data_IF_249060561073
#
_entry.id   IF_249060561073
#
_cell.length_a   1.000
_cell.length_b   1.000
_cell.length_c   1.000
_cell.angle_alpha   90.00
_cell.angle_beta   90.00
_cell.angle_gamma   90.00
#
_symmetry.space_group_name_H-M   'P 1'
#
loop_
_entity.id
_entity.type
_entity.pdbx_description
1 polymer ?
#
# COMPACT_ATOMS: atom_id res chain seq x y z
N UNK A 1 38.16 -15.06 26.97
CA UNK A 1 37.31 -16.06 26.48
C UNK A 1 36.13 -14.35 26.09
N UNK A 2 35.69 -14.25 24.91
CA UNK A 2 35.01 -13.42 24.20
C UNK A 2 33.76 -14.34 24.24
N UNK A 3 32.66 -13.50 24.90
CA UNK A 3 30.89 -13.59 24.49
C UNK A 3 30.47 -12.35 24.99
N UNK A 4 30.65 -11.21 23.76
CA UNK A 4 29.48 -11.03 22.64
C UNK A 4 28.11 -10.66 22.86
N UNK A 5 27.65 -9.56 22.88
CA UNK A 5 26.56 -8.95 22.05
C UNK A 5 25.25 -9.95 22.20
N UNK A 6 24.18 -9.48 22.85
CA UNK A 6 23.09 -8.92 22.39
C UNK A 6 21.88 -8.28 23.16
N UNK A 7 22.57 -7.06 22.68
CA UNK A 7 21.87 -6.19 22.88
C UNK A 7 20.02 -6.26 22.02
N UNK A 8 19.05 -6.51 23.24
CA UNK A 8 17.85 -7.07 22.50
C UNK A 8 17.66 -5.53 21.66
N UNK A 9 16.68 -6.28 20.19
CA UNK A 9 16.35 -5.38 19.49
C UNK A 9 14.87 -5.17 20.32
N UNK A 10 14.51 -4.07 20.43
CA UNK A 10 13.73 -3.15 20.67
C UNK A 10 12.27 -3.44 19.89
N UNK A 11 11.65 -4.38 20.20
CA UNK A 11 10.31 -4.23 19.04
C UNK A 11 9.71 -3.14 19.65
N UNK A 12 9.35 -2.43 18.82
CA UNK A 12 8.70 -0.72 18.99
C UNK A 12 7.97 -0.73 18.00
N UNK A 13 7.66 -1.38 17.13
CA UNK A 13 6.96 -1.34 15.86
C UNK A 13 5.24 -1.17 16.24
N UNK A 14 5.16 -0.47 17.22
CA UNK A 14 3.46 -0.03 17.29
C UNK A 14 2.39 0.75 15.77
N UNK A 15 2.82 0.21 14.48
CA UNK A 15 1.53 0.54 13.41
C UNK A 15 0.83 0.01 13.91
N UNK A 16 -0.34 0.97 14.76
CA UNK A 16 -1.13 0.73 15.55
C UNK A 16 -1.74 1.51 14.29
N UNK A 17 -3.00 1.11 13.58
CA UNK A 17 -4.32 1.67 12.83
C UNK A 17 -4.59 2.83 13.21
N UNK A 18 -4.54 3.21 14.62
CA UNK A 18 -4.53 4.56 14.77
C UNK A 18 -3.69 5.89 14.38
N UNK A 19 -2.52 5.05 13.78
CA UNK A 19 -1.04 5.85 12.82
C UNK A 19 -1.67 6.22 11.51
N UNK A 20 -2.25 4.82 10.88
CA UNK A 20 -2.63 5.12 8.94
C UNK A 20 -4.01 5.81 9.20
N UNK A 21 -5.09 5.69 10.20
CA UNK A 21 -6.14 6.89 10.32
C UNK A 21 -5.33 8.04 10.66
N UNK A 22 -4.31 8.37 10.95
CA UNK A 22 -4.06 9.78 11.67
C UNK A 22 -3.36 10.44 10.09
N UNK A 23 -2.92 9.32 9.10
CA UNK A 23 -2.22 9.83 8.03
C UNK A 23 -2.82 8.60 6.83
N UNK A 24 -4.13 9.31 6.27
CA UNK A 24 -5.01 8.61 5.44
C UNK A 24 -4.35 8.72 3.90
N UNK A 25 -3.43 9.65 3.63
CA UNK A 25 -2.16 9.66 2.59
C UNK A 25 -1.59 8.80 2.52
N UNK A 26 -1.07 7.29 3.61
CA UNK A 26 -0.35 6.70 3.45
C UNK A 26 -1.26 5.56 2.78
N UNK A 27 -2.53 5.68 3.18
CA UNK A 27 -2.92 4.39 3.26
C UNK A 27 -3.51 4.38 1.24
N UNK A 28 -3.34 3.60 0.52
CA UNK A 28 -3.38 2.79 -0.73
C UNK A 28 -4.92 3.49 -1.30
N UNK A 29 -5.13 4.33 -2.33
CA UNK A 29 -6.62 4.79 -2.64
C UNK A 29 -7.43 4.00 -3.04
N UNK A 30 -7.17 2.50 -3.66
CA UNK A 30 -8.25 1.48 -4.10
C UNK A 30 -8.45 0.99 -2.42
N UNK A 31 -7.93 1.04 -1.04
CA UNK A 31 -7.73 0.35 0.31
C UNK A 31 -8.45 1.45 0.36
N UNK A 32 -8.56 3.34 0.66
CA UNK A 32 -9.40 3.96 1.18
C UNK A 32 -10.87 3.67 0.45
N UNK A 33 -11.07 3.09 -0.73
CA UNK A 33 -12.15 3.43 -1.77
C UNK A 33 -12.75 2.35 -1.00
N UNK A 34 -12.22 1.16 -0.68
CA UNK A 34 -12.82 0.21 -0.49
C UNK A 34 -13.52 0.08 1.32
N UNK A 35 -12.57 0.67 1.73
CA UNK A 35 -13.19 1.05 3.24
C UNK A 35 -14.87 1.91 3.58
N UNK A 36 -14.55 2.76 2.28
CA UNK A 36 -15.46 4.07 2.73
C UNK A 36 -16.81 3.35 1.84
N UNK A 37 -17.90 3.46 3.16
CA UNK A 37 -19.28 3.01 2.78
C UNK A 37 -19.84 3.57 1.66
N UNK A 38 -19.85 4.88 1.55
CA UNK A 38 -20.16 5.61 -0.16
C UNK A 38 -20.01 4.68 -1.30
N UNK A 39 -18.62 3.92 -1.16
CA UNK A 39 -18.48 3.34 -2.65
C UNK A 39 -18.28 2.07 -2.69
N UNK A 40 -18.86 1.36 -1.32
CA UNK A 40 -18.54 -0.27 -0.75
C UNK A 40 -19.53 -0.57 -2.11
N UNK A 41 -20.42 -0.11 -1.79
CA UNK A 41 -21.80 -1.02 -3.28
C UNK A 41 -21.78 -0.88 -4.34
N UNK A 42 -20.78 0.03 -5.09
CA UNK A 42 -20.05 0.23 -6.17
C UNK A 42 -18.50 -0.68 -6.59
N UNK A 43 -17.77 -0.98 -5.26
CA UNK A 43 -17.06 -2.15 -5.35
C UNK A 43 -17.98 -3.20 -5.30
N UNK A 44 -18.44 -3.46 -4.74
CA UNK A 44 -18.86 -5.25 -4.76
C UNK A 44 -20.52 -5.37 -6.37
N UNK A 45 -19.92 -4.66 -7.12
CA UNK A 45 -20.78 -4.75 -8.45
C UNK A 45 -19.84 -5.25 -9.15
N UNK A 46 -19.61 -6.44 -9.80
CA UNK A 46 -19.12 -7.45 -10.30
C UNK A 46 -18.73 -6.27 -11.92
N UNK A 47 -19.65 -5.69 -12.47
CA UNK A 47 -19.46 -4.89 -13.94
C UNK A 47 -18.65 -3.26 -13.56
N UNK A 48 -18.98 -3.15 -12.27
CA UNK A 48 -18.29 -1.57 -12.05
C UNK A 48 -16.72 -1.77 -10.94
N UNK A 49 -17.24 -2.91 -10.52
CA UNK A 49 -15.85 -3.02 -9.45
C UNK A 49 -14.28 -3.05 -10.34
N UNK A 50 -14.25 -3.79 -11.06
CA UNK A 50 -13.07 -4.02 -12.43
C UNK A 50 -12.99 -2.61 -12.89
N UNK A 51 -14.06 -1.89 -13.19
CA UNK A 51 -13.28 -0.53 -13.88
C UNK A 51 -13.03 0.28 -12.91
N UNK A 52 -13.69 0.86 -11.85
CA UNK A 52 -13.42 1.47 -10.80
C UNK A 52 -11.74 1.27 -10.36
N UNK A 53 -11.74 0.04 -10.07
CA UNK A 53 -9.88 -0.08 -9.64
C UNK A 53 -8.85 -0.27 -10.63
N UNK A 54 -9.24 -0.22 -11.72
CA UNK A 54 -8.32 0.26 -13.10
C UNK A 54 -8.59 1.69 -13.38
N UNK A 55 -9.72 2.22 -12.78
CA UNK A 55 -9.23 3.78 -12.98
C UNK A 55 -8.14 4.24 -12.04
N UNK A 56 -8.60 3.84 -10.70
CA UNK A 56 -7.60 4.07 -9.85
C UNK A 56 -6.20 3.68 -10.01
N UNK A 57 -5.76 2.31 -10.49
CA UNK A 57 -4.79 2.44 -10.72
C UNK A 57 -4.15 3.24 -11.47
N UNK A 58 -4.74 3.39 -13.11
CA UNK A 58 -4.37 4.20 -14.19
C UNK A 58 -3.96 5.62 -13.50
N UNK A 59 -4.89 6.14 -12.56
CA UNK A 59 -4.46 7.49 -12.00
C UNK A 59 -3.34 7.44 -10.62
N UNK A 60 -3.20 6.58 -9.97
CA UNK A 60 -1.63 6.81 -8.90
C UNK A 60 -0.29 6.18 -9.80
N UNK A 61 -0.59 5.26 -10.62
CA UNK A 61 0.38 4.87 -11.54
C UNK A 61 1.88 5.84 -11.85
N UNK A 62 1.54 6.45 -12.32
CA UNK A 62 2.23 7.88 -12.54
C UNK A 62 3.01 8.98 -11.39
N UNK A 63 2.04 8.54 -10.32
CA UNK A 63 2.75 8.95 -9.33
C UNK A 63 3.61 8.31 -8.48
N UNK A 64 3.07 6.50 -7.81
CA UNK A 64 3.63 5.89 -7.09
C UNK A 64 4.71 5.18 -7.69
N UNK A 65 4.55 4.61 -8.72
CA UNK A 65 5.50 3.41 -9.37
C UNK A 65 6.83 4.18 -9.43
N UNK A 66 6.96 5.27 -9.91
CA UNK A 66 8.05 5.97 -9.68
C UNK A 66 9.07 6.13 -8.36
N UNK A 67 8.23 6.27 -7.12
CA UNK A 67 8.58 5.59 -5.84
C UNK A 67 9.13 5.04 -5.13
N UNK A 68 8.28 3.93 -5.97
CA UNK A 68 8.70 2.47 -5.25
C UNK A 68 9.98 1.91 -6.13
N UNK A 69 9.89 2.09 -7.11
CA UNK A 69 11.36 1.71 -8.47
C UNK A 69 12.71 2.70 -7.52
N UNK A 70 12.31 4.06 -6.98
CA UNK A 70 13.18 4.62 -6.71
C UNK A 70 13.86 4.30 -4.60
N UNK A 71 12.79 3.30 -4.43
CA UNK A 71 12.79 3.01 -2.93
C UNK A 71 13.61 1.27 -2.85
N UNK A 72 13.05 0.65 -3.47
CA UNK A 72 13.14 -0.59 -3.58
C UNK A 72 14.05 -1.48 -4.63
N UNK A 73 15.37 -0.67 -5.44
CA UNK A 73 15.95 -1.10 -6.41
C UNK A 73 15.75 -2.58 -6.81
N UNK A 74 14.62 -2.76 -7.34
CA UNK A 74 13.96 -4.43 -7.55
C UNK A 74 14.27 -4.02 -9.64
N UNK A 75 13.87 -5.47 -9.78
CA UNK A 75 13.27 -5.30 -11.37
C UNK A 75 11.93 -4.62 -11.82
N UNK A 76 12.03 -4.39 -12.79
CA UNK A 76 10.80 -3.34 -13.61
C UNK A 76 9.15 -4.07 -13.23
N UNK A 77 9.61 -5.53 -13.12
CA UNK A 77 8.25 -6.03 -13.39
C UNK A 77 8.05 -6.24 -12.37
N UNK A 78 9.23 -6.55 -10.27
CA UNK A 78 8.20 -6.99 -9.49
C UNK A 78 8.33 -5.26 -8.63
N UNK A 79 8.54 -4.18 -9.50
CA UNK A 79 8.28 -2.69 -8.79
C UNK A 79 6.73 -2.42 -9.27
N UNK A 80 6.23 -3.09 -10.58
CA UNK A 80 4.96 -3.14 -11.05
C UNK A 80 4.25 -3.98 -10.05
N UNK A 81 4.44 -5.20 -9.65
CA UNK A 81 3.86 -6.00 -8.64
C UNK A 81 3.75 -5.89 -7.48
N UNK A 82 4.43 -4.63 -6.87
CA UNK A 82 4.51 -4.14 -6.20
C UNK A 82 2.97 -3.06 -5.67
N UNK A 83 3.66 -2.08 -6.95
CA UNK A 83 2.26 -1.28 -7.32
C UNK A 83 1.36 -1.96 -7.08
N UNK A 84 1.02 -3.12 -8.00
CA UNK A 84 -0.36 -3.59 -8.26
C UNK A 84 -0.69 -4.00 -7.40
N UNK A 85 -0.15 -4.64 -6.20
CA UNK A 85 -0.44 -5.95 -4.68
C UNK A 85 -0.63 -5.08 -3.54
N UNK A 86 0.84 -3.98 -3.16
CA UNK A 86 0.81 -3.89 -2.49
C UNK A 86 -0.10 -2.22 -2.19
N UNK A 87 -0.14 -1.60 -3.13
CA UNK A 87 -0.87 -0.18 -3.80
C UNK A 87 -2.08 -0.27 -3.51
N UNK A 88 -2.71 -1.51 -4.17
CA UNK A 88 -4.01 -0.70 -4.72
C UNK A 88 -5.45 -1.96 -3.96
#
# INVERSE_FOLDING_TARGET
MVQDSTTGLDTDDNYSFDYLNKNESLVPACQRIGDSDKYQSLLMDPDLSEYIIGRIIAHERGKILPLIIKKTRLSKEDDETLFTYAWC
#
